data_IF_011304347004
#
_entry.id   IF_011304347004
#
_cell.length_a   1.000
_cell.length_b   1.000
_cell.length_c   1.000
_cell.angle_alpha   90.00
_cell.angle_beta   90.00
_cell.angle_gamma   90.00
#
_symmetry.space_group_name_H-M   'P 1'
#
loop_
_entity.id
_entity.type
_entity.pdbx_description
1 polymer ?
#
# COMPACT_ATOMS: atom_id res chain seq x y z
N UNK A 1 -20.06 1.41 -17.27
CA UNK A 1 -19.60 1.28 -15.93
C UNK A 1 -21.15 0.92 -15.49
N UNK A 2 -21.43 -0.19 -14.20
CA UNK A 2 -22.03 -0.50 -13.59
C UNK A 2 -21.36 0.72 -12.47
N UNK A 3 -22.62 1.16 -11.65
CA UNK A 3 -22.40 2.32 -10.31
C UNK A 3 -21.45 1.58 -9.64
N UNK A 4 -21.36 0.28 -9.04
CA UNK A 4 -20.33 -0.06 -8.32
C UNK A 4 -19.13 -0.25 -9.16
N UNK A 5 -18.52 -0.49 -9.96
CA UNK A 5 -17.35 -0.32 -10.35
C UNK A 5 -17.11 0.75 -10.69
N UNK A 6 -17.54 1.63 -11.00
CA UNK A 6 -17.14 3.23 -10.97
C UNK A 6 -16.99 3.76 -9.00
N UNK A 7 -17.82 3.49 -8.64
CA UNK A 7 -17.26 3.60 -7.13
C UNK A 7 -15.69 3.51 -6.41
N UNK A 8 -15.96 1.96 -7.02
CA UNK A 8 -14.45 1.17 -6.73
C UNK A 8 -13.59 1.90 -7.36
N UNK A 9 -13.46 2.16 -8.79
CA UNK A 9 -12.72 3.11 -9.69
C UNK A 9 -11.93 4.47 -8.71
N UNK A 10 -13.01 4.95 -8.54
CA UNK A 10 -12.96 6.28 -7.96
C UNK A 10 -11.93 6.42 -6.59
N UNK A 11 -12.71 5.13 -5.20
CA UNK A 11 -11.97 4.85 -4.05
C UNK A 11 -10.28 4.77 -4.49
N UNK A 12 -10.10 3.50 -5.81
CA UNK A 12 -8.73 3.13 -5.77
C UNK A 12 -7.91 4.57 -5.74
N UNK A 13 -8.83 5.31 -7.08
CA UNK A 13 -8.40 6.78 -7.76
C UNK A 13 -7.43 7.61 -6.31
N UNK A 14 -8.76 8.17 -5.10
CA UNK A 14 -8.42 8.92 -4.26
C UNK A 14 -7.58 7.71 -3.04
N UNK A 15 -7.69 6.87 -2.50
CA UNK A 15 -6.63 6.43 -2.35
C UNK A 15 -5.36 6.50 -2.83
N UNK A 16 -5.66 6.11 -3.98
CA UNK A 16 -3.74 6.55 -4.57
C UNK A 16 -3.01 7.95 -4.47
N UNK A 17 -3.80 8.98 -4.75
CA UNK A 17 -3.71 10.38 -4.22
C UNK A 17 -3.22 10.17 -2.74
N UNK A 18 -4.10 10.33 -1.68
CA UNK A 18 -3.61 10.10 -0.44
C UNK A 18 -2.37 8.79 0.55
N UNK A 19 -2.67 8.21 -0.61
CA UNK A 19 -1.16 7.16 -0.33
C UNK A 19 0.24 8.37 -1.03
N UNK A 20 0.57 8.55 -2.15
CA UNK A 20 1.50 9.66 -2.24
C UNK A 20 1.62 10.66 -1.48
N UNK A 21 0.80 11.32 -0.34
CA UNK A 21 0.72 12.38 -0.05
C UNK A 21 1.60 11.95 1.48
N UNK A 22 1.05 10.63 2.04
CA UNK A 22 1.19 10.35 2.88
C UNK A 22 3.15 10.16 3.29
N UNK A 23 3.54 8.89 1.99
CA UNK A 23 4.74 8.48 1.63
C UNK A 23 5.53 9.29 1.49
N UNK A 24 5.40 10.69 1.09
CA UNK A 24 6.12 11.70 0.51
C UNK A 24 6.81 12.09 2.31
N UNK A 25 5.79 12.10 3.03
CA UNK A 25 5.71 12.55 4.66
C UNK A 25 6.41 11.63 5.17
N UNK A 26 6.86 10.40 5.39
CA UNK A 26 7.28 9.47 5.60
C UNK A 26 8.56 9.66 5.33
N UNK A 27 8.99 9.57 3.65
CA UNK A 27 9.95 9.82 2.99
C UNK A 27 10.82 10.60 3.25
N UNK A 28 10.84 11.77 3.99
CA UNK A 28 11.27 12.74 4.61
C UNK A 28 11.51 12.61 6.03
N UNK A 29 11.54 11.84 6.60
CA UNK A 29 11.60 11.21 8.37
C UNK A 29 13.09 10.89 8.27
N UNK A 30 14.06 11.43 9.61
CA UNK A 30 15.10 11.18 9.72
C UNK A 30 15.10 8.93 10.09
N UNK A 31 14.17 8.66 10.88
CA UNK A 31 14.51 7.27 11.06
C UNK A 31 12.97 6.85 10.30
N UNK A 32 13.12 6.36 9.28
CA UNK A 32 11.85 5.52 8.70
C UNK A 32 11.24 4.94 9.07
N UNK A 33 11.46 3.73 10.24
CA UNK A 33 10.83 2.85 10.92
C UNK A 33 10.22 3.43 11.93
N UNK A 34 11.28 4.44 12.80
CA UNK A 34 10.34 4.83 13.84
C UNK A 34 8.58 5.90 13.21
N UNK A 35 8.95 6.34 12.21
CA UNK A 35 8.04 7.29 11.69
C UNK A 35 7.23 6.04 10.81
N UNK A 36 7.43 5.17 10.33
CA UNK A 36 6.19 4.10 9.93
C UNK A 36 5.27 3.38 11.37
N UNK A 37 6.31 2.91 12.60
CA UNK A 37 5.79 2.46 13.82
C UNK A 37 4.99 3.66 14.36
N UNK A 38 4.89 4.87 14.74
CA UNK A 38 4.10 5.97 15.02
C UNK A 38 3.21 6.45 14.30
N UNK A 39 2.83 5.90 12.78
CA UNK A 39 2.01 6.31 12.31
C UNK A 39 1.08 4.87 12.33
N UNK A 40 1.57 3.79 12.51
CA UNK A 40 0.79 2.68 12.59
C UNK A 40 -0.33 2.66 13.45
N UNK A 41 1.16 2.71 14.78
CA UNK A 41 0.61 3.11 16.32
C UNK A 41 -0.50 3.56 16.40
N UNK A 42 -0.44 4.93 15.91
CA UNK A 42 -1.36 6.24 16.34
C UNK A 42 -3.04 5.56 15.49
N UNK A 43 -2.51 5.21 14.31
CA UNK A 43 -3.94 4.57 13.19
C UNK A 43 -4.32 2.98 13.99
N UNK A 44 -3.66 2.23 14.69
CA UNK A 44 -4.27 1.20 15.31
C UNK A 44 -4.94 1.80 16.71
N UNK A 45 -4.56 2.56 17.51
CA UNK A 45 -4.94 3.10 18.53
C UNK A 45 -6.47 3.63 18.17
N UNK A 46 -6.79 4.76 17.12
CA UNK A 46 -7.30 5.33 16.71
C UNK A 46 -8.23 4.22 16.04
N UNK A 47 -8.16 3.55 15.40
CA UNK A 47 -9.04 2.41 14.72
C UNK A 47 -9.57 1.46 15.76
N UNK A 48 -8.81 1.18 16.68
CA UNK A 48 -9.36 0.15 17.82
C UNK A 48 -10.56 0.87 18.84
N UNK A 49 -10.64 2.42 18.91
CA UNK A 49 -11.45 3.25 19.46
C UNK A 49 -12.41 3.21 18.96
N UNK A 50 -12.52 3.52 17.46
CA UNK A 50 -13.66 3.40 16.72
C UNK A 50 -14.65 2.27 16.13
N UNK A 51 -13.61 1.40 16.49
CA UNK A 51 -14.30 0.01 15.67
C UNK A 51 -14.92 -0.18 17.34
N UNK A 52 -14.52 -0.14 18.61
CA UNK A 52 -15.10 -0.56 19.91
C UNK A 52 -16.27 0.67 19.90
N UNK A 53 -16.48 1.83 19.74
CA UNK A 53 -17.41 2.94 19.66
C UNK A 53 -18.76 2.83 19.03
N UNK A 54 -18.46 2.11 17.26
CA UNK A 54 -18.77 1.61 16.67
C UNK A 54 -19.85 0.08 16.53
N UNK A 55 -19.18 -0.92 17.77
CA UNK A 55 -19.25 -2.21 17.55
C UNK A 55 -18.88 -2.86 16.66
N UNK A 56 -18.23 -3.72 17.16
CA UNK A 56 -17.79 -4.93 16.40
C UNK A 56 -18.64 -6.34 15.78
N UNK A 57 -18.99 -6.33 14.83
CA UNK A 57 -20.26 -7.30 14.96
C UNK A 57 -19.80 -8.27 15.51
N UNK A 58 -20.82 -9.05 16.04
CA UNK A 58 -21.06 -10.69 15.95
C UNK A 58 -20.57 -11.53 15.17
N UNK A 59 -20.06 -12.64 15.24
CA UNK A 59 -18.99 -13.58 14.18
C UNK A 59 -18.28 -12.49 13.41
N UNK A 60 -17.35 -11.92 13.99
CA UNK A 60 -16.07 -11.01 13.02
C UNK A 60 -15.04 -11.94 12.94
N UNK A 61 -14.39 -12.30 11.83
CA UNK A 61 -13.27 -13.07 11.34
C UNK A 61 -12.48 -12.57 11.75
N UNK A 62 -11.66 -13.01 13.11
CA UNK A 62 -10.32 -12.16 13.82
C UNK A 62 -8.81 -12.60 13.00
N UNK A 63 -8.80 -13.60 12.57
CA UNK A 63 -7.67 -14.22 11.23
C UNK A 63 -7.49 -13.30 10.02
N UNK A 64 -8.13 -12.92 9.48
CA UNK A 64 -7.16 -12.04 8.72
C UNK A 64 -6.54 -10.71 8.97
N UNK A 65 -7.50 -9.84 10.06
CA UNK A 65 -6.91 -9.38 10.44
C UNK A 65 -5.68 -9.18 10.95
N UNK A 66 -5.49 -10.25 11.94
CA UNK A 66 -4.64 -10.77 12.94
C UNK A 66 -3.04 -10.79 11.62
N UNK A 67 -3.28 -12.06 10.75
CA UNK A 67 -2.64 -12.33 9.77
C UNK A 67 -2.02 -11.22 8.94
N UNK A 68 -2.87 -10.32 8.26
CA UNK A 68 -2.45 -8.88 7.51
C UNK A 68 -1.28 -7.89 8.73
N UNK A 69 -1.97 -7.80 10.06
CA UNK A 69 -0.92 -7.27 10.65
C UNK A 69 0.71 -7.88 11.01
N UNK A 70 0.48 -9.03 11.31
CA UNK A 70 1.50 -9.78 11.20
C UNK A 70 2.68 -9.78 9.64
N UNK A 71 1.92 -9.71 8.44
CA UNK A 71 1.83 -9.53 6.85
C UNK A 71 3.04 -7.84 7.01
N UNK A 72 2.00 -7.26 7.37
CA UNK A 72 2.58 -5.81 7.39
C UNK A 72 3.68 -5.47 8.00
N UNK A 73 3.91 -5.96 9.62
CA UNK A 73 5.66 -6.03 10.19
C UNK A 73 6.41 -6.03 9.43
N UNK A 74 6.31 -7.46 8.71
CA UNK A 74 7.78 -7.98 7.76
C UNK A 74 7.74 -6.85 6.48
N UNK A 75 6.57 -6.42 5.89
CA UNK A 75 6.69 -5.50 4.53
C UNK A 75 7.48 -4.40 5.34
N UNK A 76 7.10 -3.92 6.72
CA UNK A 76 7.67 -2.46 7.19
C UNK A 76 9.02 -2.79 7.38
N UNK A 77 9.30 -4.01 7.76
CA UNK A 77 10.81 -4.59 8.24
C UNK A 77 11.99 -4.76 6.80
N UNK A 78 10.92 -5.07 6.09
CA UNK A 78 11.69 -5.23 4.47
C UNK A 78 11.71 -4.54 3.57
N UNK A 79 10.77 -3.31 3.57
CA UNK A 79 10.70 -1.94 2.84
C UNK A 79 12.33 -1.31 3.64
N UNK A 80 11.98 -1.04 4.85
CA UNK A 80 13.35 -0.52 5.92
C UNK A 80 14.78 -0.52 5.06
N UNK A 81 14.65 -2.00 5.39
CA UNK A 81 15.77 -2.84 4.69
C UNK A 81 16.28 -2.60 3.12
N UNK A 82 15.16 -2.55 2.07
CA UNK A 82 15.18 -2.09 0.99
C UNK A 82 16.02 -0.76 0.75
N UNK A 83 15.00 0.15 1.62
CA UNK A 83 15.59 1.43 0.90
C UNK A 83 16.84 1.90 1.71
N UNK A 84 18.08 0.79 2.96
CA UNK A 84 18.92 0.96 2.91
C UNK A 84 20.06 0.48 1.96
N UNK A 85 19.61 -0.08 1.33
CA UNK A 85 20.54 -1.18 0.60
C UNK A 85 20.16 -0.73 -0.85
N UNK A 86 19.32 0.08 -2.03
CA UNK A 86 19.08 0.80 -2.67
C UNK A 86 18.29 2.17 -2.79
N UNK A 87 18.40 3.03 -3.93
CA UNK A 87 17.86 3.97 -4.21
C UNK A 87 16.34 3.61 -4.46
N UNK A 88 15.74 4.54 -3.82
CA UNK A 88 13.69 4.53 -3.49
C UNK A 88 13.57 4.74 -5.21
N UNK A 89 14.33 5.17 -5.89
CA UNK A 89 13.78 5.24 -7.25
C UNK A 89 13.81 3.99 -8.00
N UNK A 90 14.53 2.81 -7.42
CA UNK A 90 14.58 1.50 -7.93
C UNK A 90 13.91 0.39 -7.32
N UNK A 91 13.95 0.74 -6.21
CA UNK A 91 13.46 -0.16 -4.67
C UNK A 91 12.28 -0.28 -5.04
N UNK A 92 11.20 1.19 -4.93
CA UNK A 92 9.92 1.02 -5.43
C UNK A 92 8.78 1.13 -6.20
N UNK A 93 9.76 1.30 -7.84
CA UNK A 93 8.68 0.85 -8.67
C UNK A 93 8.71 -0.68 -9.26
N UNK A 94 9.53 -1.07 -8.73
CA UNK A 94 9.57 -3.23 -8.62
C UNK A 94 8.71 -3.45 -7.64
N UNK A 95 9.15 -2.99 -6.39
CA UNK A 95 7.80 -3.55 -5.60
C UNK A 95 6.44 -3.62 -5.92
N UNK A 96 6.31 -2.04 -5.99
CA UNK A 96 4.74 -1.79 -6.41
C UNK A 96 4.44 -2.62 -7.10
N UNK A 97 5.03 -2.96 -9.09
CA UNK A 97 4.63 -3.21 -9.88
C UNK A 97 4.41 -4.71 -9.62
N UNK A 98 5.59 -5.62 -9.19
CA UNK A 98 5.56 -7.07 -8.98
C UNK A 98 4.61 -7.21 -7.48
N UNK A 99 4.15 -6.65 -6.62
CA UNK A 99 2.64 -6.53 -5.90
C UNK A 99 1.74 -6.38 -6.71
N UNK A 100 1.10 -5.35 -7.43
CA UNK A 100 0.23 -5.99 -8.31
C UNK A 100 -0.29 -7.15 -9.40
N UNK A 101 1.00 -7.08 -9.99
CA UNK A 101 0.95 -8.44 -10.58
C UNK A 101 0.63 -9.71 -9.82
N UNK A 102 1.50 -9.51 -8.64
CA UNK A 102 1.26 -10.95 -7.93
C UNK A 102 -0.09 -11.11 -7.11
N UNK A 103 -0.81 -9.70 -6.46
CA UNK A 103 -2.08 -9.56 -6.25
C UNK A 103 -2.95 -10.06 -7.17
N UNK A 104 -2.94 -9.27 -8.35
CA UNK A 104 -3.89 -9.92 -9.51
C UNK A 104 -3.71 -11.17 -9.62
N UNK A 105 -2.59 -11.93 -9.64
CA UNK A 105 -1.87 -13.42 -10.12
C UNK A 105 -3.19 -14.52 -9.27
N UNK A 106 -2.79 -13.74 -7.64
CA UNK A 106 -3.22 -14.97 -6.25
C UNK A 106 -5.04 -13.85 -6.23
N UNK A 107 -5.83 -13.07 -6.42
CA UNK A 107 -7.21 -12.98 -7.02
C UNK A 107 -7.96 -13.86 -7.51
N UNK A 108 -7.03 -13.93 -8.99
CA UNK A 108 -7.42 -15.23 -9.85
C UNK A 108 -7.75 -16.69 -8.74
N UNK A 109 -6.52 -17.20 -8.47
CA UNK A 109 -5.95 -18.42 -8.29
C UNK A 109 -6.79 -18.36 -6.36
N UNK A 110 -7.12 -17.65 -5.39
CA UNK A 110 -7.42 -17.77 -4.40
C UNK A 110 -8.79 -17.05 -4.10
N UNK A 111 -9.11 -15.90 -4.48
CA UNK A 111 -10.05 -15.09 -4.47
C UNK A 111 -11.31 -15.21 -5.60
N UNK A 112 -11.32 -16.52 -6.52
CA UNK A 112 -12.08 -16.67 -7.68
C UNK A 112 -12.32 -15.14 -8.27
N UNK A 113 -11.36 -13.56 -8.22
CA UNK A 113 -11.39 -13.07 -8.96
C UNK A 113 -11.72 -12.65 -10.36
N UNK A 114 -12.46 -12.59 -11.43
CA UNK A 114 -12.72 -12.76 -12.94
C UNK A 114 -11.94 -11.48 -13.25
N UNK A 115 -10.38 -11.50 -14.37
CA UNK A 115 -10.14 -10.62 -15.27
C UNK A 115 -10.30 -10.86 -16.25
N UNK A 116 -10.80 -9.82 -17.37
CA UNK A 116 -11.30 -9.83 -18.87
C UNK A 116 -9.42 -9.91 -19.10
N UNK A 117 -9.43 -10.26 -20.52
CA UNK A 117 -8.47 -10.46 -21.10
C UNK A 117 -7.62 -8.88 -21.33
N UNK A 118 -8.90 -7.93 -21.46
CA UNK A 118 -8.13 -6.78 -21.71
C UNK A 118 -7.89 -5.67 -20.20
N UNK A 119 -8.58 -6.10 -19.01
CA UNK A 119 -7.70 -5.90 -17.58
C UNK A 119 -6.65 -6.74 -17.48
N UNK A 120 -6.03 -7.58 -17.78
CA UNK A 120 -4.58 -8.48 -17.93
C UNK A 120 -3.72 -7.58 -18.97
N UNK A 121 -3.94 -7.24 -20.06
CA UNK A 121 -3.62 -6.35 -21.22
C UNK A 121 -3.28 -5.01 -20.10
N UNK A 122 -3.90 -4.03 -19.55
CA UNK A 122 -3.95 -3.03 -18.92
C UNK A 122 -3.03 -3.03 -17.96
N UNK A 123 -3.25 -4.50 -16.93
CA UNK A 123 -2.22 -4.59 -15.74
C UNK A 123 -0.66 -4.47 -16.43
N UNK A 124 -0.70 -5.64 -17.30
CA UNK A 124 0.67 -5.62 -17.85
C UNK A 124 1.33 -4.36 -18.39
N UNK A 125 0.56 -3.32 -19.27
CA UNK A 125 1.05 -2.19 -19.52
C UNK A 125 1.65 -1.07 -18.69
N UNK A 126 0.65 -1.11 -17.37
CA UNK A 126 0.95 -0.04 -16.52
C UNK A 126 2.21 -0.87 -15.98
N UNK A 127 2.79 -2.35 -15.14
CA UNK A 127 3.61 -3.09 -14.67
C UNK A 127 4.92 -2.45 -15.23
N UNK A 128 4.53 -2.43 -16.48
CA UNK A 128 5.76 -2.47 -17.51
C UNK A 128 6.20 -0.59 -17.73
N UNK A 129 5.46 -0.10 -17.38
CA UNK A 129 5.57 1.52 -17.19
C UNK A 129 6.33 1.92 -15.70
N UNK A 130 5.81 1.20 -15.29
CA UNK A 130 6.43 1.50 -13.59
C UNK A 130 7.65 0.80 -13.44
N UNK A 131 8.29 -0.52 -14.41
CA UNK A 131 9.47 -1.30 -14.34
C UNK A 131 10.53 -0.37 -15.13
N UNK A 132 10.24 0.75 -15.72
CA UNK A 132 10.69 1.90 -16.91
C UNK A 132 11.01 2.62 -16.14
N UNK A 133 10.42 3.19 -15.33
CA UNK A 133 10.96 4.26 -14.24
C UNK A 133 11.95 3.47 -12.73
N UNK A 134 12.29 2.26 -13.23
CA UNK A 134 13.22 2.13 -12.59
C UNK A 134 14.39 1.93 -13.29
N UNK A 135 15.40 2.79 -13.07
CA UNK A 135 16.87 2.91 -12.80
C UNK A 135 17.80 1.69 -12.65
N UNK A 136 18.78 1.36 -13.48
CA UNK A 136 19.46 0.24 -13.34
C UNK A 136 19.56 -0.51 -12.65
N UNK A 137 18.68 -1.52 -11.83
CA UNK A 137 19.01 -2.17 -10.40
C UNK A 137 19.78 -3.88 -10.65
N UNK A 138 20.63 -3.74 -9.40
CA UNK A 138 21.77 -5.14 -9.77
C UNK A 138 20.65 -6.19 -9.23
N UNK A 139 21.46 -7.37 -9.37
CA UNK A 139 20.55 -8.46 -9.10
C UNK A 139 20.21 -8.18 -7.39
N UNK A 140 20.92 -7.86 -6.40
CA UNK A 140 20.43 -8.12 -4.98
C UNK A 140 19.40 -7.27 -4.80
N UNK A 141 19.42 -5.72 -5.50
CA UNK A 141 18.61 -4.97 -5.09
C UNK A 141 17.31 -5.16 -6.11
N UNK A 142 17.11 -6.20 -6.97
CA UNK A 142 15.83 -6.48 -7.79
C UNK A 142 15.26 -7.38 -7.00
N UNK A 143 16.17 -8.66 -6.33
CA UNK A 143 15.49 -9.26 -5.32
C UNK A 143 15.19 -8.85 -3.99
N UNK A 144 16.06 -7.99 -3.52
CA UNK A 144 14.98 -6.89 -2.44
C UNK A 144 13.73 -6.45 -1.98
N UNK A 145 13.58 -5.80 -3.22
CA UNK A 145 12.34 -4.75 -4.16
C UNK A 145 11.28 -6.30 -4.27
N UNK A 146 11.47 -7.12 -4.94
CA UNK A 146 10.50 -8.39 -5.28
C UNK A 146 9.74 -9.05 -4.02
N UNK A 147 11.22 -8.72 -3.12
CA UNK A 147 10.65 -9.50 -1.38
C UNK A 147 9.52 -8.70 -1.17
N UNK A 148 10.13 -7.34 -1.21
CA UNK A 148 8.77 -6.24 -0.18
C UNK A 148 7.06 -6.08 -1.39
N UNK A 149 7.44 -6.57 -2.94
CA UNK A 149 6.84 -6.57 -3.60
C UNK A 149 5.97 -8.29 -3.36
N UNK A 150 6.62 -9.00 -2.81
CA UNK A 150 5.38 -10.05 -2.29
C UNK A 150 5.12 -9.90 -1.40
N UNK A 151 5.23 -9.24 0.06
CA UNK A 151 4.60 -9.06 1.37
C UNK A 151 3.24 -7.82 0.77
N UNK A 152 3.23 -6.72 -0.23
CA UNK A 152 2.31 -6.05 -1.05
C UNK A 152 1.44 -6.78 -1.45
N UNK A 153 1.74 -7.82 -2.54
CA UNK A 153 0.87 -9.26 -2.53
C UNK A 153 0.02 -10.09 -1.47
N UNK A 154 0.84 -10.48 -0.53
CA UNK A 154 0.12 -11.20 0.46
C UNK A 154 -1.01 -10.59 1.46
N UNK A 155 -0.62 -9.54 1.73
CA UNK A 155 -1.68 -8.64 2.61
C UNK A 155 -2.62 -8.30 2.21
N UNK A 156 -2.13 -8.05 0.64
CA UNK A 156 -3.18 -7.57 -0.83
C UNK A 156 -4.51 -8.87 -0.55
N UNK A 157 -4.09 -10.10 -1.03
CA UNK A 157 -5.07 -11.15 -0.94
C UNK A 157 -5.98 -11.18 0.55
N UNK A 158 -4.73 -11.11 1.80
CA UNK A 158 -5.25 -11.82 3.44
C UNK A 158 -7.00 -10.45 3.00
N UNK A 159 -6.65 -9.41 3.00
CA UNK A 159 -7.32 -8.00 2.87
C UNK A 159 -8.26 -7.97 1.93
N UNK A 160 -8.08 -8.89 0.60
CA UNK A 160 -9.35 -8.64 0.41
C UNK A 160 -10.41 -9.72 0.62
N UNK A 161 -9.49 -10.69 1.05
CA UNK A 161 -10.35 -11.45 1.61
C UNK A 161 -11.08 -11.26 2.90
N UNK A 162 -10.16 -10.72 4.06
CA UNK A 162 -11.12 -10.33 4.73
C UNK A 162 -12.10 -9.43 5.27
N UNK A 163 -11.50 -8.23 4.48
CA UNK A 163 -13.34 -7.14 3.89
C UNK A 163 -14.40 -7.81 3.30
N UNK A 164 -14.06 -8.85 2.50
CA UNK A 164 -15.00 -9.76 2.16
C UNK A 164 -16.07 -10.37 2.91
N UNK A 165 -15.09 -10.75 3.58
CA UNK A 165 -16.43 -11.89 4.69
C UNK A 165 -16.39 -11.27 6.40
N UNK A 166 -16.07 -9.96 6.54
CA UNK A 166 -16.26 -9.05 7.30
C UNK A 166 -16.82 -7.85 7.19
N UNK A 167 -17.61 -7.50 8.06
CA UNK A 167 -17.61 -5.79 7.63
C UNK A 167 -16.62 -5.15 7.03
N UNK A 168 -16.48 -4.37 6.32
CA UNK A 168 -15.06 -3.71 5.38
C UNK A 168 -14.70 -2.37 6.18
N UNK A 169 -15.60 -1.58 6.42
CA UNK A 169 -15.69 -0.76 7.59
C UNK A 169 -14.60 -1.04 8.76
N UNK A 170 -15.31 -1.70 9.80
CA UNK A 170 -14.99 -2.24 10.69
C UNK A 170 -13.31 -3.20 10.80
N UNK A 171 -13.39 -3.82 9.72
CA UNK A 171 -12.15 -4.59 9.08
C UNK A 171 -11.26 -3.65 9.08
N UNK A 172 -11.28 -2.21 8.00
CA UNK A 172 -10.32 -1.78 7.95
C UNK A 172 -9.54 -1.06 8.90
N UNK A 173 -10.13 -0.71 10.62
CA UNK A 173 -9.74 0.23 11.39
C UNK A 173 -9.20 -1.52 12.16
N UNK A 174 -9.14 -2.31 12.45
CA UNK A 174 -8.77 -3.53 13.03
C UNK A 174 -7.66 -3.88 12.18
N UNK A 175 -7.51 -3.76 10.61
CA UNK A 175 -5.64 -4.05 10.34
C UNK A 175 -4.93 -3.25 11.20
N UNK A 176 -4.97 -1.81 10.98
CA UNK A 176 -4.37 -0.60 11.64
C UNK A 176 -4.40 -1.33 13.12
N UNK A 177 -5.14 -1.34 14.03
CA UNK A 177 -5.05 -2.12 15.56
C UNK A 177 -4.07 -3.56 15.64
N UNK A 178 -3.97 -4.62 14.88
CA UNK A 178 -3.13 -5.07 14.58
C UNK A 178 -1.91 -5.20 13.97
N UNK A 179 -1.63 -4.30 12.94
CA UNK A 179 -0.35 -3.63 12.65
C UNK A 179 0.04 -2.83 13.61
N UNK A 180 -0.44 -2.06 14.14
CA UNK A 180 -0.05 -0.92 15.38
C UNK A 180 0.82 -2.01 16.38
N UNK A 181 -0.04 -2.97 17.05
CA UNK A 181 0.65 -4.25 17.65
C UNK A 181 1.91 -4.64 17.51
N UNK A 182 1.69 -5.21 16.18
CA UNK A 182 2.60 -6.27 16.53
C UNK A 182 4.04 -5.59 15.77
N UNK A 183 4.01 -4.01 15.53
CA UNK A 183 5.26 -3.11 14.80
C UNK A 183 5.65 -2.82 16.39
N UNK A 184 4.56 -2.15 17.42
CA UNK A 184 5.29 -1.84 18.59
C UNK A 184 5.87 -3.08 19.40
N UNK A 185 4.97 -4.48 19.17
CA UNK A 185 6.00 -5.72 19.66
C UNK A 185 7.73 -5.69 19.32
N UNK A 186 7.33 -6.08 18.36
CA UNK A 186 8.76 -5.63 17.05
C UNK A 186 9.88 -4.71 17.95
N UNK A 187 9.38 -3.70 17.51
CA UNK A 187 10.23 -2.57 18.79
C UNK A 187 10.63 -2.67 19.74
N UNK A 188 9.45 -3.28 20.91
CA UNK A 188 10.28 -3.43 22.28
C UNK A 188 11.18 -4.51 22.30
N UNK A 189 10.67 -5.46 21.36
CA UNK A 189 11.94 -6.53 21.46
C UNK A 189 13.14 -6.27 21.00
N UNK A 190 13.15 -5.20 20.11
CA UNK A 190 14.73 -4.86 19.66
C UNK A 190 15.10 -3.78 20.42
N UNK A 191 14.98 -3.74 21.76
CA UNK A 191 14.81 -2.87 22.64
C UNK A 191 14.77 -1.43 22.40
N UNK A 192 14.06 -1.01 21.52
CA UNK A 192 14.24 0.47 21.06
C UNK A 192 12.94 1.32 21.79
N UNK A 193 12.47 0.84 23.45
CA UNK A 193 11.52 1.17 24.08
C UNK A 193 12.17 2.74 24.10
N UNK A 194 13.43 3.40 24.43
CA UNK A 194 13.46 4.38 24.54
C UNK A 194 13.58 5.70 23.07
N UNK A 195 14.10 4.67 22.20
CA UNK A 195 13.35 5.79 21.24
C UNK A 195 12.25 6.23 20.64
N UNK A 196 11.34 4.87 20.91
CA UNK A 196 9.83 4.92 20.65
C UNK A 196 9.15 6.31 21.36
N UNK A 197 9.89 6.23 22.89
CA UNK A 197 9.09 6.79 23.68
C UNK A 197 9.09 8.39 23.51
N UNK A 198 10.51 8.50 22.68
CA UNK A 198 10.99 10.05 22.56
C UNK A 198 10.46 10.32 21.46
N UNK A 199 10.25 9.71 20.51
CA UNK A 199 9.73 10.08 19.32
C UNK A 199 8.17 10.45 19.24
N UNK A 200 7.40 9.44 20.00
CA UNK A 200 5.97 9.63 20.25
C UNK A 200 5.97 11.09 21.22
N UNK A 201 6.28 11.52 21.79
CA UNK A 201 6.87 12.90 22.64
C UNK A 201 6.54 14.02 21.58
N UNK A 202 7.75 13.53 21.12
CA UNK A 202 8.07 14.71 20.07
C UNK A 202 7.47 15.12 18.47
N UNK A 203 6.41 13.88 18.38
CA UNK A 203 6.00 13.92 17.33
C UNK A 203 4.70 12.90 16.62
N UNK A 204 4.09 13.02 17.86
CA UNK A 204 2.81 12.77 17.96
C UNK A 204 1.78 12.86 17.07
N UNK A 205 1.30 14.49 16.83
CA UNK A 205 0.84 14.97 16.39
C UNK A 205 1.18 14.53 14.33
N UNK A 206 2.28 14.70 14.08
CA UNK A 206 2.99 14.10 12.63
C UNK A 206 2.10 12.52 12.69
N UNK A 207 2.79 11.81 13.37
CA UNK A 207 2.15 10.39 13.34
C UNK A 207 0.56 10.14 13.44
N UNK A 208 -0.12 10.90 14.28
CA UNK A 208 -1.72 10.98 14.30
C UNK A 208 -2.18 11.42 13.09
N UNK A 209 -1.53 12.34 12.06
CA UNK A 209 -1.96 12.84 11.12
C UNK A 209 -2.11 12.24 9.83
N UNK A 210 -0.60 11.32 9.71
CA UNK A 210 -0.13 10.57 8.71
C UNK A 210 -0.81 8.74 9.25
N UNK A 211 -1.34 8.37 10.62
CA UNK A 211 -1.96 7.30 10.31
C UNK A 211 -3.38 7.42 10.02
N UNK A 212 -4.09 9.14 10.65
CA UNK A 212 -5.11 8.89 9.93
C UNK A 212 -5.33 9.03 8.09
N UNK A 213 -4.40 9.35 7.41
CA UNK A 213 -4.12 9.37 6.39
C UNK A 213 -4.31 8.18 5.75
N UNK A 214 -3.44 7.17 6.39
CA UNK A 214 -3.32 5.92 6.06
C UNK A 214 -4.35 5.09 5.94
N UNK A 215 -5.03 5.39 7.55
CA UNK A 215 -6.44 4.73 7.47
C UNK A 215 -7.01 4.63 6.78
N UNK A 216 -7.67 6.00 6.25
CA UNK A 216 -8.38 6.56 5.62
C UNK A 216 -8.30 6.17 3.76
N UNK A 217 -7.03 6.08 3.42
CA UNK A 217 -6.46 5.23 2.33
C UNK A 217 -7.03 3.88 2.18
N UNK A 218 -6.29 3.25 3.00
CA UNK A 218 -6.92 1.73 3.40
C UNK A 218 -8.57 1.20 3.85
N UNK A 219 -8.88 2.12 4.17
CA UNK A 219 -10.11 2.13 4.31
C UNK A 219 -11.41 2.41 2.85
N UNK A 220 -10.29 3.05 1.99
CA UNK A 220 -11.12 3.57 0.84
C UNK A 220 -10.45 2.06 -0.26
N UNK A 221 -9.58 1.42 0.05
CA UNK A 221 -8.88 0.35 -0.48
C UNK A 221 -10.05 -1.05 0.20
N UNK A 222 -10.12 -1.12 1.05
CA UNK A 222 -11.10 -2.49 1.56
C UNK A 222 -12.38 -2.35 1.12
N UNK A 223 -12.92 -0.78 0.61
CA UNK A 223 -14.29 -0.70 0.33
C UNK A 223 -14.64 -1.08 -1.42
N UNK A 224 -13.37 -0.84 -1.95
CA UNK A 224 -12.83 -0.73 -3.23
C UNK A 224 -12.86 -2.30 -3.51
N UNK A 225 -11.80 -3.22 -2.51
CA UNK A 225 -11.94 -4.45 -3.06
C UNK A 225 -12.92 -5.55 -2.77
N UNK A 226 -13.96 -4.94 -2.34
CA UNK A 226 -15.54 -5.81 -1.92
C UNK A 226 -16.29 -5.45 -3.29
N UNK A 227 -16.03 -4.56 -4.41
CA UNK A 227 -16.80 -4.00 -5.50
C UNK A 227 -16.24 -4.60 -7.06
N UNK A 228 -14.69 -4.96 -6.60
CA UNK A 228 -13.89 -5.12 -8.03
C UNK A 228 -12.57 -6.13 -7.38
N UNK A 229 -12.07 -6.99 -8.63
CA UNK A 229 -11.17 -7.66 -8.36
C UNK A 229 -9.96 -7.02 -7.37
N UNK A 230 -9.42 -7.79 -6.78
CA UNK A 230 -8.20 -6.82 -6.09
C UNK A 230 -7.06 -6.89 -6.94
N UNK A 231 -6.88 -7.18 -8.32
CA UNK A 231 -5.89 -6.52 -9.10
C UNK A 231 -6.56 -5.82 -10.06
N UNK A 232 -7.75 -5.08 -10.05
CA UNK A 232 -8.04 -4.36 -10.37
C UNK A 232 -7.55 -3.08 -9.70
N UNK A 233 -8.15 -3.13 -8.36
CA UNK A 233 -7.75 -2.26 -7.51
C UNK A 233 -6.31 -1.82 -7.30
N UNK A 234 -5.72 -2.66 -7.02
CA UNK A 234 -4.43 -2.50 -6.93
C UNK A 234 -3.65 -2.18 -7.93
N UNK A 235 -3.87 -2.20 -9.07
CA UNK A 235 -3.27 -1.74 -10.30
C UNK A 235 -3.73 -0.34 -10.20
N UNK A 236 -4.76 0.35 -10.29
CA UNK A 236 -5.32 1.28 -10.07
C UNK A 236 -4.38 2.25 -9.34
N UNK A 237 -4.21 1.78 -7.68
CA UNK A 237 -3.26 2.23 -6.51
C UNK A 237 -1.97 2.89 -7.44
N UNK A 238 -1.29 2.25 -8.41
CA UNK A 238 0.11 2.50 -8.86
C UNK A 238 -0.20 3.67 -9.78
N UNK A 239 -0.88 4.36 -9.90
CA UNK A 239 -1.38 5.86 -10.14
C UNK A 239 -0.91 6.91 -9.16
N UNK A 240 -0.72 6.23 -8.03
CA UNK A 240 0.31 6.82 -6.92
C UNK A 240 1.64 7.39 -7.55
N UNK A 241 2.22 6.06 -7.81
CA UNK A 241 4.11 6.34 -8.51
C UNK A 241 3.64 7.33 -9.20
N UNK A 242 2.85 7.80 -10.24
CA UNK A 242 2.85 8.85 -11.53
C UNK A 242 3.01 10.11 -10.51
N UNK A 243 2.09 10.00 -9.83
CA UNK A 243 1.90 11.18 -8.45
C UNK A 243 3.38 11.53 -8.36
N UNK A 244 4.13 10.51 -7.78
CA UNK A 244 5.44 10.90 -7.05
C UNK A 244 6.48 10.94 -7.93
N UNK A 245 6.29 10.01 -9.15
CA UNK A 245 7.34 10.45 -9.92
C UNK A 245 7.61 11.87 -10.79
N UNK A 246 6.30 12.63 -10.91
CA UNK A 246 5.83 13.94 -11.28
C UNK A 246 6.44 15.02 -10.24
N UNK A 247 6.06 14.74 -8.86
CA UNK A 247 6.20 15.63 -7.85
C UNK A 247 7.72 15.34 -7.56
N UNK A 248 8.46 14.06 -7.66
CA UNK A 248 9.95 14.62 -7.28
C UNK A 248 10.67 14.96 -8.20
N UNK A 249 10.71 15.10 -9.61
CA UNK A 249 11.15 15.52 -10.57
C UNK A 249 10.92 16.86 -10.67
N UNK A 250 9.72 17.97 -10.25
CA UNK A 250 9.72 19.38 -9.63
C UNK A 250 10.02 19.86 -8.68
N UNK A 251 10.11 19.04 -7.82
CA UNK A 251 10.53 19.48 -6.13
C UNK A 251 11.49 19.27 -5.48
N UNK A 252 12.27 17.90 -6.30
CA UNK A 252 13.20 17.66 -5.63
C UNK A 252 14.37 17.30 -6.75
N UNK A 253 14.38 18.62 -7.65
CA UNK A 253 15.68 18.43 -8.87
C UNK A 253 16.12 17.16 -9.84
N UNK A 254 15.45 15.71 -9.50
CA UNK A 254 15.74 14.68 -9.68
C UNK A 254 15.80 14.80 -11.60
N UNK A 255 17.11 14.38 -11.87
CA UNK A 255 17.50 14.19 -13.10
C UNK A 255 16.61 12.88 -14.17
N UNK A 256 16.34 13.23 -15.82
CA UNK A 256 15.44 12.14 -16.57
C UNK A 256 14.69 12.47 -16.36
N UNK A 257 13.93 13.62 -16.50
CA UNK A 257 12.51 14.19 -16.22
C UNK A 257 11.51 13.57 -17.72
N UNK A 258 11.83 13.16 -19.23
CA UNK A 258 11.56 12.65 -20.36
C UNK A 258 10.90 11.25 -20.20
N UNK A 259 12.11 10.44 -19.43
CA UNK A 259 12.07 8.84 -19.34
C UNK A 259 10.79 8.89 -18.50
N UNK A 260 10.81 9.76 -16.60
CA UNK A 260 9.87 9.29 -15.98
C UNK A 260 8.17 10.29 -16.40
N UNK A 261 8.41 11.11 -17.25
CA UNK A 261 7.16 11.45 -17.89
C UNK A 261 6.73 10.34 -18.93
N UNK A 262 7.41 9.70 -20.08
CA UNK A 262 7.36 8.91 -20.75
C UNK A 262 6.81 7.78 -20.52
N UNK A 263 7.46 6.91 -19.15
CA UNK A 263 7.03 5.76 -18.47
C UNK A 263 5.48 5.97 -17.45
N UNK A 264 5.65 7.73 -17.05
CA UNK A 264 4.28 7.82 -16.12
C UNK A 264 2.93 7.60 -17.45
N UNK A 265 3.44 8.01 -19.06
CA UNK A 265 2.46 8.09 -19.73
C UNK A 265 2.05 6.39 -20.24
N UNK A 266 2.59 5.63 -20.04
CA UNK A 266 2.66 4.09 -19.94
C UNK A 266 1.56 3.50 -18.92
N UNK A 267 2.17 4.17 -18.36
CA UNK A 267 1.17 3.43 -17.03
C UNK A 267 -0.09 4.20 -17.11
N UNK A 268 -0.55 5.38 -17.19
CA UNK A 268 -1.64 6.07 -17.42
C UNK A 268 -2.66 5.19 -18.18
N UNK A 269 -1.80 5.21 -19.33
CA UNK A 269 -2.12 4.07 -21.04
C UNK A 269 -2.64 2.42 -20.50
N UNK A 270 -1.64 1.96 -19.53
CA UNK A 270 -2.49 1.00 -18.99
C UNK A 270 -3.49 1.20 -18.04
N UNK A 271 -3.96 1.76 -17.21
CA UNK A 271 -4.57 2.34 -16.42
C UNK A 271 -6.08 1.96 -16.98
N UNK A 272 -6.32 3.13 -18.04
CA UNK A 272 -7.23 3.49 -19.08
C UNK A 272 -7.71 2.31 -19.87
N UNK A 273 -6.74 1.27 -20.19
CA UNK A 273 -6.58 -0.29 -20.74
C UNK A 273 -7.82 -0.48 -20.01
N UNK A 274 -7.26 -0.78 -18.68
CA UNK A 274 -7.72 -1.56 -17.11
C UNK A 274 -9.28 -1.01 -17.07
N UNK A 275 -9.17 0.05 -16.95
CA UNK A 275 -10.77 0.45 -16.74
C UNK A 275 -11.71 0.55 -18.30
N UNK A 276 -11.27 0.60 -19.33
CA UNK A 276 -12.01 0.21 -20.57
C UNK A 276 -12.35 -1.42 -20.89
N UNK A 277 -11.46 -1.84 -20.31
CA UNK A 277 -12.05 -3.82 -19.95
C UNK A 277 -12.96 -4.45 -19.24
N UNK A 278 -13.49 -3.17 -18.12
CA UNK A 278 -14.50 -3.95 -17.11
C UNK A 278 -16.19 -3.11 -17.95
#
# INVERSE_FOLDING_TARGET
MSGTVLTATLLALAAAVLHAAWNLWVKQSGDRWLALWGQMTTAGIGGLVIAVAVGIPDGFVWWPAVASGLIHLYYIVALARSYDLADFSVTYPIARGSGALLAAAGGVLFLDDHLTPLMVVGIAVAVGGIILLADHADNAHALAALGVGSFVAFYSLVDSHGSRVNDGHVYALLIFTATGFFTTLHGLMAGRRREMVAAMRTSWLRFSLAGAASALTYWMVMLAVRRAPVGYVTALRESSVVIVALVGTRYLGEDGLRRRVGAACIVLAGLVILVAGR
#
